data_IF_672422988030
#
_entry.id   IF_672422988030
#
_cell.length_a   1.000
_cell.length_b   1.000
_cell.length_c   1.000
_cell.angle_alpha   90.00
_cell.angle_beta   90.00
_cell.angle_gamma   90.00
#
_symmetry.space_group_name_H-M   'P 1'
#
loop_
_entity.id
_entity.type
_entity.pdbx_description
1 polymer ?
#
# COMPACT_ATOMS: atom_id res chain seq x y z
N UNK A 1 -12.50 -12.81 13.07
CA UNK A 1 -11.59 -12.65 12.81
C UNK A 1 -11.12 -12.47 12.46
N UNK A 2 -10.70 -12.54 12.58
CA UNK A 2 -10.70 -12.27 12.04
C UNK A 2 -9.95 -11.90 11.89
N UNK A 3 -9.67 -11.89 11.80
CA UNK A 3 -9.21 -11.16 11.34
C UNK A 3 -8.58 -11.04 10.78
N UNK A 4 -8.89 -10.53 10.65
CA UNK A 4 -8.31 -10.61 10.26
C UNK A 4 -7.72 -10.08 10.00
N UNK A 5 -7.42 -9.41 10.59
CA UNK A 5 -6.15 -9.45 10.01
C UNK A 5 -5.87 -9.50 8.95
N UNK A 6 -5.34 -8.73 9.15
CA UNK A 6 -5.12 -7.99 7.62
C UNK A 6 -6.35 -8.55 6.82
N UNK A 7 -7.47 -8.58 7.51
CA UNK A 7 -8.33 -9.11 6.14
C UNK A 7 -8.63 -8.10 5.46
N UNK A 8 -9.22 -8.23 4.36
CA UNK A 8 -9.49 -7.39 2.94
C UNK A 8 -10.64 -6.27 3.35
N UNK A 9 -10.68 -5.43 3.32
CA UNK A 9 -11.69 -4.26 3.30
C UNK A 9 -12.15 -3.91 2.18
N UNK A 10 -11.93 -4.43 0.99
CA UNK A 10 -13.11 -4.52 -0.07
C UNK A 10 -13.57 -5.64 -0.15
N UNK A 11 -14.70 -6.02 -0.06
CA UNK A 11 -15.61 -6.71 -0.42
C UNK A 11 -17.18 -6.71 -0.80
N UNK A 12 -17.73 -7.33 -1.23
CA UNK A 12 -18.88 -7.28 -2.29
C UNK A 12 -19.99 -7.93 -1.24
N UNK A 13 -21.29 -7.18 -1.98
CA UNK A 13 -22.65 -7.39 -1.30
C UNK A 13 -22.46 -9.18 -0.29
N UNK A 14 -21.94 -10.11 -0.91
CA UNK A 14 -21.79 -11.48 -0.38
C UNK A 14 -20.57 -11.84 0.91
N UNK A 15 -19.69 -10.60 1.26
CA UNK A 15 -18.72 -11.08 1.26
C UNK A 15 -17.53 -11.75 0.84
N UNK A 16 -17.14 -11.62 -0.12
CA UNK A 16 -16.31 -12.27 -1.17
C UNK A 16 -15.52 -11.06 -1.27
N UNK A 17 -14.22 -11.44 -1.17
CA UNK A 17 -12.83 -9.90 -1.29
C UNK A 17 -13.28 -9.73 -3.11
N UNK A 18 -12.99 -8.21 -3.19
CA UNK A 18 -12.64 -7.70 -4.32
C UNK A 18 -11.58 -7.68 -4.65
N UNK A 19 -10.62 -8.26 -4.05
CA UNK A 19 -9.12 -7.82 -4.52
C UNK A 19 -8.48 -9.21 -4.21
N UNK A 20 -7.23 -9.27 -5.35
CA UNK A 20 -6.55 -11.01 -5.26
C UNK A 20 -5.50 -10.50 -4.82
N UNK A 21 -4.60 -11.20 -4.82
CA UNK A 21 -3.17 -11.84 -4.65
C UNK A 21 -2.30 -10.94 -5.83
N UNK A 22 -1.39 -10.95 -5.70
CA UNK A 22 -0.14 -9.99 -6.97
C UNK A 22 0.83 -10.38 -6.48
N UNK A 23 1.14 -10.94 -8.01
CA UNK A 23 2.68 -11.50 -8.20
C UNK A 23 4.07 -10.53 -8.43
N UNK A 24 5.39 -11.46 -7.55
CA UNK A 24 6.09 -10.10 -7.46
C UNK A 24 6.47 -9.72 -8.64
N UNK A 25 6.06 -10.19 -9.96
CA UNK A 25 6.47 -9.35 -10.68
C UNK A 25 5.63 -8.28 -11.45
N UNK A 26 4.56 -8.48 -10.60
CA UNK A 26 3.48 -6.80 -11.02
C UNK A 26 3.49 -5.70 -10.13
N UNK A 27 4.55 -6.08 -8.66
CA UNK A 27 4.20 -5.15 -7.41
C UNK A 27 5.36 -4.02 -8.20
N UNK A 28 6.03 -3.80 -8.84
CA UNK A 28 7.18 -2.76 -9.27
C UNK A 28 6.19 -1.55 -9.64
N UNK A 29 5.53 -2.35 -11.31
CA UNK A 29 4.94 -1.39 -12.23
C UNK A 29 3.40 -0.77 -11.74
N UNK A 30 2.97 -1.67 -10.57
CA UNK A 30 1.99 -1.47 -9.77
C UNK A 30 2.07 0.23 -8.42
N UNK A 31 3.10 -0.34 -8.21
CA UNK A 31 3.81 0.64 -7.28
C UNK A 31 4.02 2.26 -7.89
N UNK A 32 4.66 1.70 -9.31
CA UNK A 32 5.18 3.42 -10.06
C UNK A 32 3.53 3.64 -10.63
N UNK A 33 2.47 3.14 -10.36
CA UNK A 33 1.39 3.65 -11.36
C UNK A 33 0.51 4.54 -10.49
N UNK A 34 0.78 3.70 -9.06
CA UNK A 34 0.55 4.90 -7.75
C UNK A 34 0.86 5.62 -7.43
N UNK A 35 2.72 5.54 -7.85
CA UNK A 35 3.20 6.65 -7.84
C UNK A 35 2.54 8.54 -8.55
N UNK A 36 1.98 7.76 -9.72
CA UNK A 36 1.73 8.62 -10.66
C UNK A 36 0.56 8.89 -10.36
N UNK A 37 -0.30 8.49 -9.51
CA UNK A 37 -1.49 9.45 -9.16
C UNK A 37 -1.29 9.89 -7.71
N UNK A 38 -0.58 9.57 -6.76
CA UNK A 38 -0.83 10.15 -5.50
C UNK A 38 0.26 10.95 -5.76
N UNK A 39 1.40 11.01 -6.23
CA UNK A 39 2.44 11.85 -6.04
C UNK A 39 3.48 11.73 -5.07
N UNK A 40 3.65 10.70 -4.83
CA UNK A 40 4.47 10.08 -4.01
C UNK A 40 5.40 9.31 -4.54
N UNK A 41 6.48 9.21 -3.62
CA UNK A 41 7.69 8.74 -4.37
C UNK A 41 7.84 7.25 -3.11
N UNK A 42 7.52 6.25 -3.93
CA UNK A 42 7.33 4.73 -2.89
C UNK A 42 8.03 3.65 -3.70
N UNK A 43 9.76 4.09 -4.52
CA UNK A 43 10.46 3.14 -4.80
C UNK A 43 11.16 3.38 -4.63
N UNK A 44 12.00 4.62 -4.53
CA UNK A 44 13.17 5.07 -4.80
C UNK A 44 14.56 4.83 -3.77
N UNK A 45 14.06 4.82 -2.55
CA UNK A 45 15.59 4.62 -1.89
C UNK A 45 14.96 2.75 -1.55
N UNK A 46 16.49 1.81 -1.51
CA UNK A 46 16.58 0.61 -1.56
C UNK A 46 17.09 0.20 -0.58
N UNK A 47 16.97 -0.99 0.12
CA UNK A 47 18.04 -1.93 0.84
C UNK A 47 18.75 -2.17 0.35
N UNK A 48 19.80 -2.85 1.01
CA UNK A 48 21.15 -4.07 0.27
C UNK A 48 20.54 -4.80 -0.67
N UNK A 49 19.60 -5.37 -0.24
CA UNK A 49 19.11 -6.41 -1.17
C UNK A 49 18.62 -6.11 -2.74
N UNK A 50 18.08 -4.11 -2.91
CA UNK A 50 17.64 -3.92 -3.55
C UNK A 50 16.36 -3.49 -3.57
N UNK A 51 15.46 -3.77 -2.67
CA UNK A 51 14.28 -4.08 -2.15
C UNK A 51 13.92 -1.94 -2.13
N UNK A 52 13.00 -2.01 -2.27
CA UNK A 52 12.35 -0.42 -1.52
C UNK A 52 12.09 -0.18 -0.28
N UNK A 53 12.64 0.48 0.23
CA UNK A 53 12.50 0.45 1.70
C UNK A 53 11.24 0.37 2.36
N UNK A 54 10.30 1.38 1.18
CA UNK A 54 8.57 1.75 1.93
C UNK A 54 8.13 0.44 1.48
N UNK A 55 8.66 -0.92 0.65
CA UNK A 55 7.62 -1.92 0.98
C UNK A 55 7.73 -2.57 1.50
N UNK A 56 6.79 -2.77 2.45
CA UNK A 56 6.72 -3.34 3.88
C UNK A 56 6.15 -4.78 3.81
N UNK A 57 6.34 -5.67 5.01
CA UNK A 57 6.18 -6.91 4.98
C UNK A 57 6.83 -7.89 3.75
N UNK A 58 5.87 -8.34 3.11
CA UNK A 58 6.34 -9.42 2.15
C UNK A 58 6.22 -8.39 1.08
N UNK A 59 5.90 -7.51 1.21
CA UNK A 59 5.74 -6.39 -0.32
C UNK A 59 7.06 -6.47 -0.90
N UNK A 60 7.12 -7.73 -2.05
CA UNK A 60 8.28 -7.70 -3.05
C UNK A 60 9.25 -8.72 -3.10
N UNK A 61 8.80 -9.06 -1.72
CA UNK A 61 9.98 -10.30 -0.97
C UNK A 61 9.44 -11.62 -0.94
N UNK A 62 8.65 -11.83 -1.68
CA UNK A 62 7.85 -13.54 -1.91
C UNK A 62 7.74 -13.65 -3.10
N UNK A 63 7.11 -14.65 -4.15
CA UNK A 63 6.88 -14.83 -4.91
C UNK A 63 5.17 -14.42 -5.29
N UNK A 64 4.29 -14.30 -4.30
CA UNK A 64 3.11 -13.28 -4.29
C UNK A 64 3.02 -12.50 -3.14
N UNK A 65 2.10 -11.89 -2.81
CA UNK A 65 1.67 -11.02 -1.86
C UNK A 65 0.08 -10.97 -2.08
N UNK A 66 -0.32 -10.80 -0.33
CA UNK A 66 -2.09 -10.65 -0.42
C UNK A 66 -2.20 -9.71 -0.22
N UNK A 67 -1.64 -8.82 -0.14
CA UNK A 67 -1.60 -7.17 -0.45
C UNK A 67 -0.63 -6.28 -0.26
N UNK A 68 -0.85 -5.04 -0.73
CA UNK A 68 0.54 -4.09 -0.65
C UNK A 68 0.66 -3.30 0.36
N UNK A 69 2.07 -3.35 1.32
CA UNK A 69 2.23 -2.66 2.16
C UNK A 69 3.24 -1.56 1.94
N UNK A 70 2.80 -0.44 2.29
CA UNK A 70 3.83 0.73 1.48
C UNK A 70 3.17 1.78 3.00
N UNK A 71 5.21 2.22 3.05
CA UNK A 71 4.98 3.21 3.82
C UNK A 71 4.90 4.61 3.72
N UNK A 72 4.46 5.44 4.23
CA UNK A 72 4.07 6.82 3.63
C UNK A 72 4.84 7.75 4.86
N UNK A 73 5.56 8.78 4.50
CA UNK A 73 5.64 9.64 5.40
C UNK A 73 4.84 10.60 5.96
N UNK A 74 4.71 10.52 7.01
CA UNK A 74 3.03 11.60 7.67
C UNK A 74 3.93 12.60 8.11
N UNK A 75 4.85 13.43 7.91
CA UNK A 75 5.26 14.64 7.48
C UNK A 75 5.08 14.95 6.31
N UNK A 76 5.03 14.32 5.63
CA UNK A 76 5.41 14.85 4.20
C UNK A 76 3.61 14.69 3.53
N UNK A 77 2.93 14.24 4.13
CA UNK A 77 1.26 14.38 3.79
C UNK A 77 0.34 13.58 4.88
N UNK A 78 -0.60 14.40 4.98
CA UNK A 78 -1.85 13.24 5.40
C UNK A 78 -2.39 12.71 5.11
N UNK A 79 -3.12 11.50 6.48
CA UNK A 79 -4.12 10.52 5.56
C UNK A 79 -5.04 11.24 4.94
N UNK A 80 -5.71 12.29 5.42
CA UNK A 80 -6.50 13.51 4.72
C UNK A 80 -6.56 13.61 3.22
N UNK A 81 -5.10 14.17 2.71
CA UNK A 81 -4.58 14.70 1.69
C UNK A 81 -4.28 13.14 0.73
N UNK A 82 -3.73 12.33 1.51
CA UNK A 82 -3.84 10.83 0.63
C UNK A 82 -5.17 10.51 -0.31
N UNK A 83 -5.88 10.34 0.82
CA UNK A 83 -7.56 10.06 0.53
C UNK A 83 -7.86 10.46 -0.47
N UNK A 84 -7.92 12.16 -0.07
CA UNK A 84 -8.49 13.25 -1.05
C UNK A 84 -7.86 13.05 -2.85
N UNK A 85 -6.43 12.83 -2.84
CA UNK A 85 -6.00 12.34 -4.11
C UNK A 85 -6.45 11.08 -4.37
N UNK A 86 -6.29 9.89 -3.72
CA UNK A 86 -6.80 8.81 -4.29
C UNK A 86 -8.51 8.68 -4.81
N UNK A 87 -9.44 9.75 -4.01
CA UNK A 87 -10.84 10.00 -4.36
C UNK A 87 -11.01 10.82 -5.28
N UNK A 88 -10.17 11.84 -5.89
CA UNK A 88 -9.75 12.47 -6.84
C UNK A 88 -9.67 11.84 -8.13
N UNK A 89 -9.01 10.63 -7.86
CA UNK A 89 -8.81 9.83 -9.00
C UNK A 89 -10.24 8.97 -9.56
N UNK A 90 -10.75 8.30 -8.27
CA UNK A 90 -11.86 7.82 -8.36
C UNK A 90 -12.83 8.47 -9.08
N UNK A 91 -12.81 9.29 -8.52
CA UNK A 91 -14.25 10.39 -9.13
C UNK A 91 -13.82 10.60 -10.55
N UNK A 92 -12.88 11.17 -10.90
CA UNK A 92 -12.41 11.36 -12.34
C UNK A 92 -12.46 9.87 -13.47
N UNK A 93 -12.63 8.64 -12.66
CA UNK A 93 -12.73 7.87 -13.69
C UNK A 93 -14.22 7.11 -13.43
N UNK A 94 -15.18 8.26 -12.71
CA UNK A 94 -16.31 7.64 -12.62
C UNK A 94 -16.89 6.53 -11.72
N UNK A 95 -16.06 6.37 -10.47
CA UNK A 95 -15.91 5.49 -9.41
C UNK A 95 -16.68 6.18 -8.55
N UNK A 96 -17.20 5.42 -7.14
CA UNK A 96 -17.12 5.42 -5.91
C UNK A 96 -16.46 5.78 -5.32
N UNK A 97 -16.05 6.64 -4.52
CA UNK A 97 -14.72 7.07 -3.65
C UNK A 97 -14.96 5.86 -2.83
N UNK A 98 -16.03 5.96 -2.42
CA UNK A 98 -16.05 4.84 -0.84
C UNK A 98 -16.11 3.44 -1.61
N UNK A 99 -15.80 3.08 -2.45
CA UNK A 99 -16.11 1.85 -2.93
C UNK A 99 -14.62 1.31 -3.02
N UNK A 100 -13.34 2.39 -3.21
CA UNK A 100 -11.78 2.27 -3.89
C UNK A 100 -10.93 3.08 -2.74
N UNK A 101 -11.72 3.20 -1.20
CA UNK A 101 -10.79 3.68 -0.19
C UNK A 101 -11.84 3.53 0.97
N UNK A 102 -11.00 3.39 2.12
CA UNK A 102 -11.15 2.94 3.06
C UNK A 102 -10.21 3.76 3.99
N UNK A 103 -10.46 4.12 5.10
CA UNK A 103 -9.50 4.68 5.88
C UNK A 103 -9.81 3.52 7.03
N UNK A 104 -8.50 3.49 7.86
CA UNK A 104 -8.51 2.55 9.44
C UNK A 104 -7.65 3.35 10.27
N UNK A 105 -7.43 3.23 11.48
CA UNK A 105 -6.89 3.80 12.38
C UNK A 105 -5.35 4.51 11.81
N UNK A 106 -4.29 3.96 11.29
CA UNK A 106 -3.41 4.66 10.97
C UNK A 106 -3.20 4.08 9.31
N UNK A 107 -3.81 4.03 8.96
CA UNK A 107 -3.70 3.22 7.51
C UNK A 107 -4.70 3.94 6.18
N UNK A 108 -4.08 4.04 5.12
CA UNK A 108 -5.14 4.40 4.06
C UNK A 108 -5.18 3.23 2.82
N UNK A 109 -6.85 2.57 2.79
CA UNK A 109 -6.67 1.35 2.20
C UNK A 109 -6.74 2.10 0.74
N UNK A 110 -6.78 0.96 -0.18
CA UNK A 110 -7.08 1.41 -1.67
C UNK A 110 -7.34 0.14 -2.47
N UNK A 111 -8.21 0.14 -3.49
CA UNK A 111 -8.68 -1.12 -4.17
C UNK A 111 -7.39 -0.94 -5.47
N UNK A 112 -6.53 -1.19 -5.65
CA UNK A 112 -5.72 -0.55 -6.64
C UNK A 112 -5.39 -1.67 -7.05
N UNK A 113 -5.73 -1.18 -9.43
CA UNK A 113 -5.92 -1.37 -10.05
C UNK A 113 -4.57 -2.52 -10.35
N UNK A 114 -3.99 -3.50 -10.54
CA UNK A 114 -2.74 -4.88 -10.92
C UNK A 114 -2.40 -3.49 -12.24
N UNK A 115 -1.10 -3.16 -12.03
CA UNK A 115 -0.40 -2.16 -13.17
C UNK A 115 -1.38 -1.09 -13.69
N UNK A 116 -1.90 -0.57 -12.84
CA UNK A 116 -3.24 0.12 -13.60
C UNK A 116 -4.38 -0.17 -14.44
N UNK A 117 -4.41 -0.94 -14.55
CA UNK A 117 -5.38 -1.67 -15.56
C UNK A 117 -6.25 -2.76 -14.77
N UNK A 118 -7.84 -2.34 -14.75
CA UNK A 118 -8.83 -3.17 -14.04
C UNK A 118 -8.71 -4.48 -14.35
N UNK A 119 -8.89 -4.76 -15.91
CA UNK A 119 -8.55 -5.94 -16.51
C UNK A 119 -7.83 -7.07 -15.99
N UNK A 120 -6.89 -6.25 -14.92
CA UNK A 120 -5.59 -7.13 -14.22
C UNK A 120 -6.58 -7.79 -13.11
N UNK A 121 -7.36 -6.96 -12.95
CA UNK A 121 -7.47 -7.48 -11.25
C UNK A 121 -7.55 -6.24 -10.44
N UNK A 122 -7.45 -6.57 -9.09
CA UNK A 122 -7.14 -5.29 -7.83
C UNK A 122 -6.44 -5.78 -6.95
N UNK A 123 -5.44 -5.49 -6.38
CA UNK A 123 -4.91 -5.64 -5.03
C UNK A 123 -4.93 -4.50 -3.68
N UNK A 124 -5.11 -4.93 -2.61
CA UNK A 124 -5.41 -4.36 -1.65
C UNK A 124 -4.39 -3.36 -1.36
N UNK A 125 -4.08 -2.08 -0.99
CA UNK A 125 -2.98 -1.54 -1.16
C UNK A 125 -3.21 -0.99 0.30
N UNK A 126 -2.32 -1.34 1.41
CA UNK A 126 -2.44 -0.48 2.78
C UNK A 126 -1.09 0.43 2.82
N UNK A 127 -1.79 1.93 3.11
CA UNK A 127 -0.95 2.64 3.26
C UNK A 127 -0.31 3.59 4.19
N UNK A 128 0.09 2.86 5.06
CA UNK A 128 0.87 2.73 6.35
C UNK A 128 1.47 4.04 6.73
N UNK A 129 0.70 5.30 7.74
CA UNK A 129 1.56 6.31 7.99
C UNK A 129 2.87 6.15 9.17
N UNK A 130 4.00 6.92 8.97
CA UNK A 130 4.82 6.65 9.62
C UNK A 130 4.99 8.02 10.20
N UNK A 131 5.52 8.19 11.33
CA UNK A 131 5.34 9.10 12.06
C UNK A 131 6.88 9.85 11.55
N UNK A 132 7.90 8.69 11.32
CA UNK A 132 9.10 9.33 11.21
C UNK A 132 10.00 8.43 10.07
N UNK A 133 9.47 8.79 9.02
CA UNK A 133 10.21 7.91 8.18
C UNK A 133 11.31 6.99 8.11
N UNK A 134 12.46 7.41 8.41
CA UNK A 134 13.99 7.30 9.02
C UNK A 134 14.28 6.42 9.96
N UNK A 135 13.15 6.26 11.07
CA UNK A 135 12.98 5.50 12.04
C UNK A 135 11.94 4.23 11.81
N UNK A 136 10.80 4.91 10.94
CA UNK A 136 10.24 3.50 10.44
C UNK A 136 10.46 2.58 9.90
N UNK A 137 11.61 3.13 8.82
CA UNK A 137 12.75 1.84 8.05
C UNK A 137 13.51 1.37 7.76
N UNK A 138 13.75 1.68 9.45
CA UNK A 138 15.04 1.26 10.19
C UNK A 138 14.27 0.25 11.10
N UNK A 139 13.19 0.35 11.67
CA UNK A 139 12.25 -0.78 12.49
C UNK A 139 11.34 -1.93 11.38
N UNK A 140 10.67 -1.19 10.26
CA UNK A 140 10.42 -1.92 9.46
C UNK A 140 10.74 -2.99 8.56
N UNK A 141 11.62 -2.29 7.78
CA UNK A 141 12.29 -2.52 6.96
C UNK A 141 13.74 -3.04 6.52
N UNK A 142 14.39 -2.71 7.48
CA UNK A 142 15.42 -3.60 7.95
C UNK A 142 15.29 -4.61 8.97
N UNK A 143 15.86 -5.97 8.21
CA UNK A 143 15.89 -6.89 9.55
C UNK A 143 16.81 -6.53 10.58
N UNK A 144 17.69 -5.60 10.17
CA UNK A 144 18.76 -5.36 10.75
C UNK A 144 18.37 -4.62 11.63
N UNK A 145 17.57 -3.54 11.38
CA UNK A 145 16.88 -2.68 11.84
C UNK A 145 16.70 -2.99 13.82
N UNK A 146 16.93 -4.50 13.74
CA UNK A 146 17.13 -4.72 15.28
C UNK A 146 17.88 -4.34 15.95
N UNK A 147 19.19 -3.70 15.84
CA UNK A 147 19.72 -2.72 16.43
C UNK A 147 19.11 -1.40 16.67
N UNK A 148 18.30 -0.90 15.90
CA UNK A 148 17.42 -0.15 16.50
C UNK A 148 16.54 -0.72 16.77
N UNK A 149 15.49 -1.45 16.85
CA UNK A 149 14.62 -1.28 17.43
C UNK A 149 14.21 -1.54 18.73
N UNK A 150 15.43 -1.32 19.54
CA UNK A 150 15.05 -1.16 21.04
C UNK A 150 14.94 0.14 21.18
N UNK A 151 14.70 1.16 20.52
CA UNK A 151 14.23 2.19 20.55
C UNK A 151 12.87 2.39 20.69
#
# INVERSE_FOLDING_TARGET
MQLQEGGNVFKDAQGQPLTQRIKQADIASTVAWLETITGLDLSHDRDEAGIPIKWLGSTGKKPDSGDLDLAVDATEITKAELKGRLDAWATKHKQDPRDWTRLTGEAVHFKTPIQGDPKRGYVQTDFMFMPDMEWGTFWLGGGTGSAYKGV
#
